data_IF_419423054389
#
_entry.id   IF_419423054389
#
_cell.length_a   1.000
_cell.length_b   1.000
_cell.length_c   1.000
_cell.angle_alpha   90.00
_cell.angle_beta   90.00
_cell.angle_gamma   90.00
#
_symmetry.space_group_name_H-M   'P 1'
#
loop_
_entity.id
_entity.type
_entity.pdbx_description
1 polymer ?
#
# COMPACT_ATOMS: atom_id res chain seq x y z
N UNK A 1 14.21 7.87 32.27
CA UNK A 1 12.83 7.07 31.37
C UNK A 1 13.64 6.79 30.05
N UNK A 2 14.00 5.53 29.83
CA UNK A 2 14.56 5.14 28.35
C UNK A 2 13.40 4.89 28.24
N UNK A 3 13.49 5.83 26.42
CA UNK A 3 13.03 5.47 25.22
C UNK A 3 13.13 3.76 24.71
N UNK A 4 12.29 3.11 24.59
CA UNK A 4 12.45 1.77 23.82
C UNK A 4 12.11 2.26 22.35
N UNK A 5 13.64 2.17 22.01
CA UNK A 5 13.62 1.69 20.22
C UNK A 5 12.71 0.99 19.92
N UNK A 6 11.78 1.01 19.39
CA UNK A 6 11.16 -0.66 18.23
C UNK A 6 11.50 -0.47 17.50
N UNK A 7 13.09 -0.88 17.33
CA UNK A 7 13.61 -1.78 15.73
C UNK A 7 12.90 -2.38 15.30
N UNK A 8 11.92 -2.04 13.95
CA UNK A 8 11.66 -3.00 13.01
C UNK A 8 12.37 -4.29 12.43
N UNK A 9 11.81 -5.31 12.95
CA UNK A 9 12.32 -6.52 12.76
C UNK A 9 11.55 -7.01 11.75
N UNK A 10 11.36 -6.40 10.99
CA UNK A 10 10.52 -7.03 9.69
C UNK A 10 11.21 -6.62 8.35
N UNK A 11 12.02 -7.82 7.85
CA UNK A 11 12.51 -8.28 6.38
C UNK A 11 13.67 -8.85 6.94
N UNK A 12 14.12 -10.07 7.94
CA UNK A 12 14.72 -10.72 7.40
C UNK A 12 14.02 -12.26 6.80
N UNK A 13 13.28 -12.48 5.94
CA UNK A 13 12.92 -13.94 6.17
C UNK A 13 13.42 -14.13 4.52
N UNK A 14 14.28 -15.01 3.92
CA UNK A 14 14.57 -15.22 2.76
C UNK A 14 13.35 -15.88 2.16
N UNK A 15 13.24 -15.26 0.52
CA UNK A 15 12.51 -16.38 -0.31
C UNK A 15 12.42 -17.33 -0.14
N UNK A 16 12.09 -18.20 0.38
CA UNK A 16 11.55 -19.82 -0.09
C UNK A 16 9.86 -19.75 0.06
N UNK A 17 9.76 -20.39 -1.14
CA UNK A 17 8.32 -20.97 -1.71
C UNK A 17 7.24 -21.31 -0.61
N UNK A 18 6.31 -19.96 -0.16
CA UNK A 18 5.35 -19.97 0.89
C UNK A 18 4.04 -20.24 -0.27
N UNK A 19 3.22 -20.97 -0.03
CA UNK A 19 2.03 -21.14 -0.59
C UNK A 19 1.60 -19.98 -0.37
N UNK A 20 0.89 -19.79 -1.32
CA UNK A 20 -0.15 -18.98 -1.36
C UNK A 20 -1.11 -18.47 -0.03
N UNK A 21 -0.85 -16.88 0.59
CA UNK A 21 -0.82 -16.44 1.90
C UNK A 21 -2.26 -16.98 2.16
N UNK A 22 -2.68 -18.02 3.29
CA UNK A 22 -3.58 -18.71 4.15
C UNK A 22 -4.58 -17.04 4.15
N UNK A 23 -5.98 -17.08 3.67
CA UNK A 23 -6.76 -16.25 3.68
C UNK A 23 -6.72 -16.06 5.66
N UNK A 24 -6.13 -14.59 5.89
CA UNK A 24 -6.77 -14.23 7.19
C UNK A 24 -7.96 -14.32 8.29
N UNK A 25 -7.85 -14.71 9.08
CA UNK A 25 -9.03 -14.60 10.18
C UNK A 25 -9.69 -13.47 9.76
N UNK A 26 -11.14 -13.32 10.44
CA UNK A 26 -11.82 -11.73 10.43
C UNK A 26 -10.74 -10.79 11.62
N UNK A 27 -10.47 -11.34 12.87
CA UNK A 27 -9.84 -10.75 13.25
C UNK A 27 -8.30 -10.03 13.05
N UNK A 28 -7.47 -10.76 12.22
CA UNK A 28 -6.19 -10.31 11.62
C UNK A 28 -6.89 -9.04 10.85
N UNK A 29 -7.94 -8.88 10.20
CA UNK A 29 -8.62 -8.23 8.98
C UNK A 29 -8.93 -7.22 9.74
N UNK A 30 -9.26 -7.17 10.88
CA UNK A 30 -10.28 -5.91 11.63
C UNK A 30 -8.79 -4.69 12.09
N UNK A 31 -7.48 -5.90 12.27
CA UNK A 31 -6.25 -4.62 12.63
C UNK A 31 -5.73 -4.13 11.71
N UNK A 32 -6.05 -3.91 10.27
CA UNK A 32 -6.19 -3.53 9.12
C UNK A 32 -6.75 -1.96 9.38
N UNK A 33 -7.93 -1.55 10.61
CA UNK A 33 -8.64 -0.82 10.33
C UNK A 33 -8.06 0.09 11.74
N UNK A 34 -6.83 -0.26 12.22
CA UNK A 34 -6.10 0.81 13.24
C UNK A 34 -5.10 1.49 12.51
N UNK A 35 -4.92 1.10 11.85
CA UNK A 35 -3.55 2.23 10.97
C UNK A 35 -3.37 1.46 9.21
N UNK A 36 -3.02 2.55 8.19
CA UNK A 36 -2.63 2.47 7.01
C UNK A 36 -1.65 1.37 7.09
N UNK A 37 -0.30 1.54 8.15
CA UNK A 37 0.55 0.93 8.29
C UNK A 37 0.67 -0.56 8.83
N UNK A 38 -0.59 -0.71 9.40
CA UNK A 38 -1.06 -2.15 9.90
C UNK A 38 -1.45 -2.99 8.36
N UNK A 39 -2.10 -2.02 7.80
CA UNK A 39 -2.73 -2.84 6.30
C UNK A 39 -1.57 -2.94 5.57
N UNK A 40 -0.28 -2.42 5.30
CA UNK A 40 0.52 -2.38 4.22
C UNK A 40 1.38 -3.62 4.52
N UNK A 41 1.61 -3.41 6.41
CA UNK A 41 2.76 -4.48 7.09
C UNK A 41 2.39 -6.09 6.65
N UNK A 42 0.99 -5.85 6.23
CA UNK A 42 0.40 -6.98 5.85
C UNK A 42 0.53 -7.35 4.94
N UNK A 43 1.38 -8.66 3.90
CA UNK A 43 1.47 -9.24 3.25
C UNK A 43 0.08 -9.50 2.56
N UNK A 44 -1.33 -10.33 2.73
CA UNK A 44 -2.21 -10.36 2.51
C UNK A 44 -3.31 -8.98 2.59
N UNK A 45 -2.89 -8.38 3.45
CA UNK A 45 -3.56 -6.89 3.47
C UNK A 45 -3.41 -5.95 2.44
N UNK A 46 -1.59 -5.70 1.82
CA UNK A 46 -1.51 -4.98 1.23
C UNK A 46 -1.66 -5.56 -0.20
N UNK A 47 -1.71 -7.29 -0.35
CA UNK A 47 -2.50 -7.80 -1.38
C UNK A 47 -3.50 -7.26 -2.12
N UNK A 48 -4.12 -7.47 -0.93
CA UNK A 48 -5.73 -7.23 -1.03
C UNK A 48 -5.99 -5.53 -1.14
N UNK A 49 -5.67 -4.58 -0.57
CA UNK A 49 -5.71 -3.13 -1.08
C UNK A 49 -5.36 -2.71 -2.36
N UNK A 50 -4.03 -3.42 -2.37
CA UNK A 50 -3.45 -2.98 -4.61
C UNK A 50 -4.95 -3.86 -5.64
N UNK A 51 -5.54 -4.63 -4.88
CA UNK A 51 -6.81 -5.48 -5.67
C UNK A 51 -7.61 -4.44 -5.98
N UNK A 52 -7.74 -3.65 -4.65
CA UNK A 52 -8.62 -2.08 -4.68
C UNK A 52 -8.31 -1.64 -5.31
N UNK A 53 -7.15 -0.97 -5.57
CA UNK A 53 -6.80 0.40 -6.07
C UNK A 53 -6.64 -0.33 -7.63
N UNK A 54 -6.21 -1.38 -8.06
CA UNK A 54 -5.99 -1.79 -9.61
C UNK A 54 -7.65 -1.81 -9.83
N UNK A 55 -8.66 -1.71 -9.58
CA UNK A 55 -10.08 -1.66 -9.83
C UNK A 55 -10.44 -0.03 -9.78
N UNK A 56 -9.74 0.45 -9.22
CA UNK A 56 -9.92 2.06 -9.44
C UNK A 56 -8.80 2.89 -10.39
N UNK A 57 -8.22 2.37 -11.02
CA UNK A 57 -6.93 2.62 -11.88
C UNK A 57 -6.10 4.05 -11.17
N UNK A 58 -5.40 3.40 -9.84
CA UNK A 58 -4.53 4.16 -9.23
C UNK A 58 -3.74 3.34 -8.48
N UNK A 59 -2.71 2.86 -8.77
CA UNK A 59 -2.08 1.74 -8.11
C UNK A 59 -0.70 2.53 -7.50
N UNK A 60 -0.36 3.78 -8.49
CA UNK A 60 0.68 4.58 -8.61
C UNK A 60 1.37 5.22 -7.30
N UNK A 61 0.43 5.20 -6.32
CA UNK A 61 0.15 5.62 -4.65
C UNK A 61 1.59 4.76 -4.20
N UNK A 62 0.59 3.41 -4.10
CA UNK A 62 0.95 2.21 -3.37
C UNK A 62 2.54 1.35 -3.88
N UNK A 63 2.81 1.63 -5.43
CA UNK A 63 3.63 0.94 -6.40
C UNK A 63 4.41 2.23 -5.47
N UNK A 64 4.54 3.42 -5.84
CA UNK A 64 5.58 4.03 -5.36
C UNK A 64 6.03 4.21 -3.69
N UNK A 65 5.35 4.13 -3.02
CA UNK A 65 5.56 3.89 -1.50
C UNK A 65 6.06 2.43 -1.34
N UNK A 66 5.94 1.54 -1.62
CA UNK A 66 6.40 -0.03 -1.78
C UNK A 66 7.54 0.20 -2.10
N UNK A 67 8.04 0.81 -3.38
CA UNK A 67 9.36 1.34 -4.24
C UNK A 67 10.21 1.79 -3.20
N UNK A 68 9.74 2.62 -2.50
CA UNK A 68 10.69 3.18 -1.59
C UNK A 68 10.99 3.10 -0.35
N UNK A 69 10.18 1.98 0.30
CA UNK A 69 10.44 1.08 1.17
C UNK A 69 11.41 0.22 0.05
N UNK A 70 11.30 -0.58 -0.33
CA UNK A 70 12.80 -1.61 -1.20
C UNK A 70 13.70 -0.69 -1.29
N UNK A 71 14.32 0.63 -1.96
CA UNK A 71 14.88 1.54 -1.96
C UNK A 71 15.61 1.94 -0.22
N UNK A 72 14.66 1.96 0.85
CA UNK A 72 15.38 2.45 2.06
C UNK A 72 16.40 1.31 2.36
N UNK A 73 15.97 -0.03 2.34
CA UNK A 73 16.29 -1.18 2.59
C UNK A 73 17.50 -2.19 1.51
N UNK A 74 18.26 -1.03 0.53
CA UNK A 74 18.78 -1.45 -0.44
C UNK A 74 20.20 -1.01 -0.05
N UNK A 75 21.50 -2.16 -0.86
CA UNK A 75 22.55 -1.94 -0.23
C UNK A 75 22.96 -0.50 -1.13
N UNK A 76 24.40 0.13 -0.08
CA UNK A 76 24.64 1.33 -0.83
C UNK A 76 24.58 1.83 -2.14
N UNK A 77 25.61 -0.04 -2.76
CA UNK A 77 26.28 0.47 -3.96
C UNK A 77 24.79 0.30 -5.00
N UNK A 78 23.64 0.39 -4.51
CA UNK A 78 22.55 0.42 -5.31
C UNK A 78 21.52 0.91 -5.61
N UNK A 79 21.95 2.01 -4.41
CA UNK A 79 20.99 3.11 -4.56
C UNK A 79 20.87 4.27 -4.87
N UNK A 80 22.35 4.76 -5.80
CA UNK A 80 21.78 5.64 -6.88
C UNK A 80 21.11 5.13 -7.83
N UNK A 81 21.22 3.67 -8.40
CA UNK A 81 20.42 3.37 -9.62
C UNK A 81 18.88 3.58 -9.06
N UNK A 82 18.97 2.41 -8.17
CA UNK A 82 17.33 2.65 -7.74
C UNK A 82 16.87 4.02 -7.89
N UNK A 83 17.99 4.71 -6.51
CA UNK A 83 16.98 6.59 -6.86
C UNK A 83 16.55 7.53 -8.26
N UNK A 84 17.35 6.76 -9.32
CA UNK A 84 17.31 7.54 -10.57
C UNK A 84 15.95 7.00 -11.55
N UNK A 85 15.82 5.45 -10.75
CA UNK A 85 14.78 4.61 -11.27
C UNK A 85 13.36 5.06 -10.72
N UNK A 86 13.27 5.08 -9.41
CA UNK A 86 11.85 5.32 -8.61
C UNK A 86 11.95 6.69 -9.26
N UNK A 87 12.80 7.96 -8.78
CA UNK A 87 12.39 9.37 -9.58
C UNK A 87 12.14 9.15 -10.51
N UNK A 88 12.30 8.68 -11.75
CA UNK A 88 12.03 8.21 -13.52
C UNK A 88 10.38 7.91 -13.49
N UNK A 89 10.29 6.75 -13.16
CA UNK A 89 9.02 6.02 -13.06
C UNK A 89 7.71 6.64 -12.45
N UNK A 90 8.05 7.64 -11.04
CA UNK A 90 6.75 7.97 -10.59
C UNK A 90 7.15 9.64 -9.67
N UNK A 91 8.16 10.09 -10.17
CA UNK A 91 8.46 11.66 -9.47
C UNK A 91 8.80 12.78 -10.81
N UNK A 92 9.07 12.27 -11.81
CA UNK A 92 9.54 13.32 -13.30
C UNK A 92 7.72 13.67 -13.68
N UNK A 93 8.04 14.42 -14.31
CA UNK A 93 6.99 14.90 -14.78
C UNK A 93 6.49 13.92 -16.06
N UNK A 94 5.16 13.80 -16.14
CA UNK A 94 5.21 13.00 -17.50
C UNK A 94 5.16 11.28 -17.09
N UNK A 95 5.86 10.75 -16.49
CA UNK A 95 6.45 9.44 -15.61
C UNK A 95 5.31 8.76 -15.69
N UNK A 96 5.62 7.23 -16.32
CA UNK A 96 4.52 6.45 -16.36
C UNK A 96 3.24 5.90 -15.15
N UNK A 97 3.86 6.22 -14.06
CA UNK A 97 3.30 6.10 -12.98
C UNK A 97 3.09 7.35 -12.05
N UNK A 98 2.84 8.51 -12.72
CA UNK A 98 3.60 9.76 -11.61
C UNK A 98 2.12 9.63 -10.76
N UNK A 99 3.34 10.63 -9.72
CA UNK A 99 2.47 10.73 -8.79
C UNK A 99 1.83 11.88 -8.27
N UNK A 100 0.92 12.21 -7.59
CA UNK A 100 0.21 13.53 -7.41
C UNK A 100 1.50 14.53 -6.57
N UNK A 101 2.56 15.33 -6.62
CA UNK A 101 3.45 15.34 -5.87
C UNK A 101 3.08 17.48 -6.35
N UNK A 102 3.35 18.03 -4.87
CA UNK A 102 3.37 19.51 -5.57
C UNK A 102 5.10 20.09 -5.75
N UNK A 103 5.15 21.15 -6.48
CA UNK A 103 6.51 21.51 -6.83
C UNK A 103 7.77 21.52 -6.26
N UNK A 104 7.43 21.99 -4.73
CA UNK A 104 8.48 21.89 -4.27
C UNK A 104 8.78 20.76 -3.64
N UNK A 105 7.49 19.99 -3.77
CA UNK A 105 8.21 18.38 -2.90
C UNK A 105 8.86 17.58 -4.16
N UNK A 106 8.60 17.82 -5.44
CA UNK A 106 9.14 17.44 -6.66
C UNK A 106 10.61 17.90 -6.42
N UNK A 107 10.91 19.32 -6.19
CA UNK A 107 12.06 19.38 -6.55
C UNK A 107 13.23 19.41 -5.43
N UNK A 108 12.27 19.03 -4.05
CA UNK A 108 13.38 18.81 -3.10
C UNK A 108 13.84 16.76 -3.29
N UNK A 109 13.05 16.36 -3.85
CA UNK A 109 13.30 15.01 -3.99
C UNK A 109 14.09 14.80 -5.36
N UNK A 110 14.08 15.92 -6.40
CA UNK A 110 14.59 15.88 -7.50
C UNK A 110 16.34 15.78 -6.90
N UNK A 111 16.62 17.31 -5.96
CA UNK A 111 17.39 17.72 -5.70
C UNK A 111 18.63 16.24 -4.93
N UNK A 112 17.42 15.73 -3.94
CA UNK A 112 18.41 14.59 -3.11
C UNK A 112 18.70 13.46 -4.18
N UNK A 113 17.54 13.07 -5.14
CA UNK A 113 18.73 11.76 -5.73
C UNK A 113 19.55 12.43 -6.67
N UNK A 114 19.58 13.37 -7.13
CA UNK A 114 20.82 13.99 -7.95
C UNK A 114 21.71 13.74 -7.58
N UNK A 115 22.12 14.00 -5.86
CA UNK A 115 23.31 14.01 -5.36
C UNK A 115 24.24 12.74 -5.58
N UNK A 116 25.28 13.34 -5.37
CA UNK A 116 26.01 12.83 -5.69
C UNK A 116 26.27 10.50 -5.52
N UNK A 117 25.67 10.83 -3.79
CA UNK A 117 25.82 9.70 -3.19
C UNK A 117 24.21 10.05 -2.06
N UNK A 118 22.88 9.51 -2.99
CA UNK A 118 21.77 9.62 -2.34
C UNK A 118 21.53 8.56 -1.17
N UNK A 119 21.19 9.00 -0.35
CA UNK A 119 20.92 8.41 1.17
C UNK A 119 19.58 7.81 1.21
N UNK A 120 19.35 7.01 2.08
CA UNK A 120 18.02 6.37 2.53
C UNK A 120 16.63 7.25 2.50
N UNK A 121 16.90 8.71 2.85
CA UNK A 121 15.95 9.55 2.96
C UNK A 121 15.62 10.60 1.67
N UNK A 122 16.29 10.19 0.76
CA UNK A 122 16.13 11.12 -0.14
C UNK A 122 14.54 10.94 -0.57
N UNK A 123 13.83 10.07 -0.68
CA UNK A 123 12.37 10.32 -0.85
C UNK A 123 11.42 10.65 0.36
N UNK A 124 11.80 11.02 1.46
CA UNK A 124 10.95 10.81 3.25
C UNK A 124 10.23 12.02 2.36
N UNK A 125 10.24 13.16 1.89
CA UNK A 125 9.19 14.10 1.74
C UNK A 125 8.00 13.80 1.66
N UNK A 126 8.51 13.39 -0.35
CA UNK A 126 7.38 12.69 -0.87
C UNK A 126 6.42 11.07 -0.58
N UNK A 127 6.80 10.45 -0.12
CA UNK A 127 6.78 9.26 0.29
C UNK A 127 5.56 9.82 1.52
N UNK A 128 5.92 10.84 2.58
CA UNK A 128 4.98 11.01 3.37
C UNK A 128 3.57 11.88 2.86
N UNK A 129 4.23 12.96 2.56
CA UNK A 129 3.12 13.24 1.23
C UNK A 129 1.89 12.10 0.62
N UNK A 130 2.48 11.12 0.15
CA UNK A 130 1.53 10.33 -1.12
C UNK A 130 1.12 9.44 0.45
N UNK A 131 1.80 9.16 1.18
CA UNK A 131 1.18 8.36 2.13
C UNK A 131 -0.19 8.66 2.77
N UNK A 132 -0.08 10.45 3.30
CA UNK A 132 -0.98 10.97 3.81
C UNK A 132 -1.99 11.26 2.74
N UNK A 133 -1.95 11.30 1.31
CA UNK A 133 -3.25 11.43 0.19
C UNK A 133 -3.90 9.85 0.56
N UNK A 134 -3.10 8.61 0.73
CA UNK A 134 -3.70 7.42 0.47
C UNK A 134 -4.63 7.25 2.08
N UNK A 135 -3.87 7.49 2.77
CA UNK A 135 -4.75 7.48 4.46
C UNK A 135 -6.17 8.16 4.40
N UNK A 136 -5.95 9.69 3.50
CA UNK A 136 -7.37 10.38 3.84
C UNK A 136 -8.37 9.91 2.84
N UNK A 137 -7.78 9.08 1.68
CA UNK A 137 -9.17 8.83 0.62
C UNK A 137 -8.99 7.46 0.59
N UNK A 138 -8.12 6.93 -0.38
CA UNK A 138 -8.51 5.69 -0.58
C UNK A 138 -8.10 4.35 0.04
N UNK A 139 -7.42 4.68 1.41
CA UNK A 139 -7.81 3.73 2.25
C UNK A 139 -9.11 3.76 2.80
N UNK A 140 -9.73 5.14 3.31
CA UNK A 140 -11.15 5.10 4.12
C UNK A 140 -11.44 4.11 2.97
N UNK A 141 -12.00 4.30 1.68
CA UNK A 141 -12.69 3.82 0.84
C UNK A 141 -12.39 2.02 0.74
N UNK A 142 -11.23 1.70 0.81
CA UNK A 142 -11.11 0.43 0.91
C UNK A 142 -11.42 -0.17 1.99
N UNK A 143 -11.72 0.40 3.32
CA UNK A 143 -12.42 0.00 4.30
C UNK A 143 -13.61 -0.37 4.49
N UNK A 144 -14.49 0.05 3.61
CA UNK A 144 -15.72 0.45 3.33
C UNK A 144 -15.97 -0.40 2.00
N UNK A 145 -15.13 -1.07 1.49
CA UNK A 145 -15.02 -1.76 0.19
C UNK A 145 -16.15 -3.47 0.52
N UNK A 146 -16.57 -3.73 -0.49
CA UNK A 146 -17.04 -5.25 -0.10
C UNK A 146 -15.80 -6.01 -0.09
N UNK A 147 -14.81 -6.08 -0.82
CA UNK A 147 -13.55 -6.68 -0.58
C UNK A 147 -12.90 -6.68 0.75
N UNK A 148 -12.97 -5.95 1.59
CA UNK A 148 -12.54 -5.52 3.03
C UNK A 148 -13.49 -6.26 4.12
N UNK A 149 -14.83 -5.60 3.53
CA UNK A 149 -16.27 -5.79 4.55
C UNK A 149 -16.35 -7.71 4.65
N UNK A 150 -16.59 -8.37 3.61
CA UNK A 150 -16.57 -9.77 3.27
C UNK A 150 -15.37 -10.62 4.11
N UNK A 151 -14.26 -10.00 4.14
CA UNK A 151 -13.21 -10.44 5.23
C UNK A 151 -13.31 -10.27 6.32
N UNK A 152 -13.63 -8.84 6.86
CA UNK A 152 -13.60 -8.35 8.29
C UNK A 152 -14.82 -9.16 9.27
N UNK A 153 -15.96 -9.13 8.24
CA UNK A 153 -17.41 -9.42 8.77
C UNK A 153 -17.91 -10.27 7.86
N UNK A 154 -17.16 -11.34 7.63
CA UNK A 154 -18.14 -12.39 7.22
C UNK A 154 -19.47 -12.88 7.53
N UNK A 155 -19.93 -13.17 8.69
CA UNK A 155 -20.77 -13.22 8.98
C UNK A 155 -22.35 -12.24 8.28
N UNK A 156 -22.11 -10.78 8.68
CA UNK A 156 -22.96 -9.98 7.81
C UNK A 156 -23.44 -10.15 6.47
N UNK A 157 -22.23 -10.51 5.77
CA UNK A 157 -22.23 -10.59 4.38
C UNK A 157 -22.75 -11.95 4.07
N UNK A 158 -23.08 -13.37 4.54
CA UNK A 158 -23.39 -14.31 4.22
C UNK A 158 -24.83 -14.75 4.48
N UNK A 159 -25.21 -13.62 5.38
CA UNK A 159 -26.82 -13.46 5.32
C UNK A 159 -27.66 -12.72 4.55
N UNK A 160 -27.04 -11.79 3.62
CA UNK A 160 -27.41 -11.30 2.68
C UNK A 160 -27.60 -11.66 1.02
N UNK A 161 -26.89 -12.99 1.11
CA UNK A 161 -26.84 -13.86 -0.41
C UNK A 161 -27.98 -14.79 -0.27
N UNK A 162 -28.69 -14.76 0.71
CA UNK A 162 -29.86 -16.09 0.77
C UNK A 162 -31.47 -15.60 0.32
N UNK A 163 -31.42 -14.06 0.44
CA UNK A 163 -32.67 -13.92 -0.17
C UNK A 163 -33.25 -13.07 -1.52
N UNK A 164 -32.32 -13.62 -2.19
CA UNK A 164 -32.86 -13.20 -3.80
C UNK A 164 -33.33 -14.91 -4.26
N UNK A 165 -34.11 -15.41 -3.69
CA UNK A 165 -34.56 -16.49 -4.50
C UNK A 165 -35.87 -17.21 -4.16
N UNK A 166 -36.82 -16.04 -4.12
CA UNK A 166 -38.77 -16.06 -3.85
C UNK A 166 -39.35 -15.44 -4.68
N UNK A 167 -38.84 -15.17 -5.93
CA UNK A 167 -40.03 -14.78 -6.96
C UNK A 167 -41.26 -15.88 -6.88
N UNK A 168 -42.48 -15.69 -6.38
CA UNK A 168 -43.65 -16.54 -6.94
C UNK A 168 -43.71 -16.30 -8.30
N UNK A 169 -44.13 -17.02 -9.05
CA UNK A 169 -44.76 -17.75 -10.44
C UNK A 169 -46.07 -17.39 -9.89
N UNK A 170 -46.37 -16.29 -10.83
CA UNK A 170 -48.27 -15.97 -10.91
C UNK A 170 -48.46 -17.15 -12.01
N UNK A 171 -49.62 -17.63 -11.67
CA UNK A 171 -50.18 -18.65 -12.70
C UNK A 171 -51.54 -18.07 -13.05
N UNK A 172 -51.66 -17.90 -14.41
CA UNK A 172 -53.00 -17.66 -15.37
C UNK A 172 -52.40 -16.11 -15.74
#
# INVERSE_FOLDING_TARGET
MRLISLKSRFLRRRASDSPLSVRPQPEEAQVWTESFTALVSSKYGCSLYRAFLLREFSTENLDFWLAVEDYRNSKPQKMTVKAQQIYNDFVAVEASKEVNLDAETRLITWTNVQSSNPDQHAFDLAQKRIKYMMERDSYLRFLQSKLFLELAHPDRYSASASDDSDQPTSPE
#
